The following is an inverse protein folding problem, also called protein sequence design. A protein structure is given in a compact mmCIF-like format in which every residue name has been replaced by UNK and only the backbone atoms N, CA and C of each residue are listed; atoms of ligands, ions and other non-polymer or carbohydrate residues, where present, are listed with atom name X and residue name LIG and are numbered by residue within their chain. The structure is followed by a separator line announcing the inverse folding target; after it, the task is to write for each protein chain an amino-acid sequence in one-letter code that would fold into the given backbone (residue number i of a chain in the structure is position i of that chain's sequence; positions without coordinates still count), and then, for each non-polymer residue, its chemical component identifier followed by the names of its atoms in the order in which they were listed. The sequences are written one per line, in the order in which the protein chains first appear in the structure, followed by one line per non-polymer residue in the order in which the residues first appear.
data_IF_739717120648
#
_entry.id   IF_739717120648
#
_cell.length_a   1.000
_cell.length_b   1.000
_cell.length_c   1.000
_cell.angle_alpha   90.00
_cell.angle_beta   90.00
_cell.angle_gamma   90.00
#
_symmetry.space_group_name_H-M   'P 1'
#
loop_
_entity.id
_entity.type
_entity.pdbx_description
1 polymer ?
#
# COMPACT_ATOMS: atom_id res chain seq x y z
N UNK A 1 -2.11 -2.04 16.22
CA UNK A 1 -1.56 -0.79 14.70
C UNK A 1 -2.21 -0.90 13.70
N UNK A 2 -3.00 0.03 13.60
CA UNK A 2 -3.72 0.03 12.32
C UNK A 2 -3.51 0.40 10.54
N UNK A 3 -4.09 -0.14 10.32
CA UNK A 3 -3.66 -0.09 8.42
C UNK A 3 -4.80 0.36 7.31
N UNK A 4 -4.33 1.45 6.44
CA UNK A 4 -4.54 2.39 5.72
C UNK A 4 -4.93 1.71 3.93
N UNK A 5 -5.52 2.28 3.01
CA UNK A 5 -5.19 2.12 1.65
C UNK A 5 -5.24 4.13 1.46
N UNK A 6 -3.97 4.06 0.72
CA UNK A 6 -3.77 5.75 0.33
C UNK A 6 -3.37 5.76 -1.22
N UNK A 7 -3.08 6.92 -1.84
CA UNK A 7 -3.21 7.25 -3.01
C UNK A 7 -1.53 8.34 -2.92
N UNK A 8 -0.53 8.54 -3.65
CA UNK A 8 1.01 9.08 -3.75
C UNK A 8 0.48 10.52 -3.40
N UNK A 9 -0.53 10.88 -3.72
CA UNK A 9 -0.83 12.52 -3.30
C UNK A 9 -1.62 12.91 -1.95
N UNK A 10 -1.75 11.90 -1.52
CA UNK A 10 -2.12 12.40 -0.33
C UNK A 10 -1.00 11.99 0.89
N UNK A 11 0.47 11.81 1.06
CA UNK A 11 1.53 11.79 1.38
C UNK A 11 1.85 12.68 2.35
N UNK A 12 1.24 13.97 1.33
CA UNK A 12 1.52 15.24 2.36
C UNK A 12 1.26 15.55 3.63
N UNK A 13 -0.22 15.02 3.46
CA UNK A 13 -0.79 15.27 4.75
C UNK A 13 -0.61 14.25 6.02
N UNK A 14 0.39 13.07 5.42
CA UNK A 14 0.55 11.97 6.44
C UNK A 14 1.12 12.78 7.59
N UNK A 15 1.21 12.54 8.95
CA UNK A 15 2.07 12.79 10.19
C UNK A 15 3.30 11.42 10.13
N UNK A 16 4.30 12.54 10.92
CA UNK A 16 5.07 11.15 11.55
C UNK A 16 5.56 9.64 11.39
N UNK A 17 4.23 9.36 12.29
CA UNK A 17 4.11 7.91 12.80
C UNK A 17 3.07 7.72 11.45
N UNK A 18 2.76 7.95 10.48
CA UNK A 18 1.80 7.60 9.38
C UNK A 18 2.49 7.21 8.08
N UNK A 19 2.87 5.74 8.31
CA UNK A 19 4.22 4.87 7.09
C UNK A 19 3.77 4.84 6.18
N UNK A 20 3.87 5.53 4.68
CA UNK A 20 4.10 5.57 3.61
C UNK A 20 4.29 4.06 2.68
N UNK A 21 4.01 3.26 2.44
CA UNK A 21 4.44 2.06 1.65
C UNK A 21 4.13 2.05 0.28
N UNK A 22 4.80 2.31 -0.55
CA UNK A 22 4.42 1.79 -1.91
C UNK A 22 4.21 0.18 -1.89
N UNK A 23 2.77 0.22 -3.02
CA UNK A 23 2.48 -0.77 -3.84
C UNK A 23 3.10 -1.28 -5.55
N UNK A 24 3.45 0.00 -5.63
CA UNK A 24 3.49 0.33 -7.12
C UNK A 24 4.68 -0.32 -7.53
N UNK A 25 4.17 -0.86 -8.73
CA UNK A 25 5.53 -1.45 -9.95
C UNK A 25 6.60 -0.96 -9.47
N UNK A 26 6.13 0.89 -9.63
CA UNK A 26 6.89 2.09 -10.30
C UNK A 26 6.15 3.23 -9.71
N UNK A 27 7.06 3.93 -8.94
CA UNK A 27 7.14 4.86 -8.10
C UNK A 27 7.30 6.32 -8.72
N UNK A 28 6.40 7.24 -8.38
CA UNK A 28 6.86 8.47 -8.62
C UNK A 28 7.64 8.67 -8.66
N UNK A 29 8.21 9.67 -9.40
CA UNK A 29 9.75 10.34 -9.37
C UNK A 29 10.34 11.26 -7.38
N UNK A 30 9.28 11.87 -6.69
CA UNK A 30 9.11 12.41 -5.21
C UNK A 30 8.95 11.30 -4.21
N UNK A 31 8.60 10.01 -5.04
CA UNK A 31 9.05 8.69 -3.74
C UNK A 31 10.02 7.15 -3.59
N UNK A 32 10.71 8.04 -2.98
CA UNK A 32 12.60 7.34 -2.76
C UNK A 32 12.18 6.32 -1.48
N UNK A 33 12.60 5.41 -1.61
CA UNK A 33 13.27 4.41 -0.28
C UNK A 33 14.00 4.78 0.36
N UNK A 34 13.29 4.75 2.01
CA UNK A 34 14.28 4.98 2.65
C UNK A 34 14.68 6.77 2.74
N UNK A 35 13.48 7.35 1.96
CA UNK A 35 13.66 8.99 1.65
C UNK A 35 13.08 9.26 3.24
N UNK A 36 13.08 10.41 4.03
CA UNK A 36 12.70 11.50 4.78
C UNK A 36 12.27 12.42 3.98
N UNK A 37 11.06 13.32 4.02
CA UNK A 37 10.93 14.58 3.82
C UNK A 37 11.56 15.86 4.42
N UNK A 38 11.51 16.85 4.13
CA UNK A 38 11.63 17.66 5.05
C UNK A 38 11.03 18.02 6.22
N UNK A 39 9.60 17.65 6.26
CA UNK A 39 8.77 17.35 7.85
C UNK A 39 9.23 16.54 8.74
N UNK A 40 10.12 15.89 8.25
CA UNK A 40 10.66 13.87 9.06
C UNK A 40 9.87 12.83 8.49
N UNK A 41 9.00 12.99 7.87
CA UNK A 41 8.53 11.92 7.38
C UNK A 41 8.84 10.71 6.51
N UNK A 42 8.57 9.80 6.92
CA UNK A 42 9.50 8.71 5.82
C UNK A 42 8.11 8.09 4.98
N UNK A 43 8.85 8.87 3.49
CA UNK A 43 8.36 8.72 2.19
C UNK A 43 8.66 7.26 0.96
N UNK A 44 9.80 6.32 1.30
CA UNK A 44 9.95 5.77 0.36
C UNK A 44 10.74 4.17 0.93
N UNK A 45 8.86 3.86 1.26
CA UNK A 45 9.07 2.04 2.06
C UNK A 45 8.46 1.81 1.01
N UNK A 46 8.80 0.67 0.45
CA UNK A 46 7.78 -0.17 -0.75
C UNK A 46 7.46 -2.02 0.55
N UNK A 47 6.05 -1.93 0.22
CA UNK A 47 5.51 -3.14 0.33
C UNK A 47 5.98 -3.80 -0.40
N UNK A 48 6.36 -4.76 -0.62
CA UNK A 48 7.40 -5.97 -1.90
C UNK A 48 6.61 -7.03 -1.80
N UNK A 49 5.49 -7.26 -1.03
CA UNK A 49 4.78 -8.95 -1.06
C UNK A 49 3.48 -8.42 -1.88
N UNK A 50 3.09 -6.90 -1.69
CA UNK A 50 2.54 -6.05 -2.55
C UNK A 50 2.46 -5.47 -3.82
N UNK A 51 3.37 -5.46 -4.14
CA UNK A 51 4.22 -4.98 -5.84
C UNK A 51 3.23 -6.11 -6.53
N UNK A 52 2.18 -6.01 -7.47
CA UNK A 52 1.95 -6.53 -8.62
C UNK A 52 3.59 -7.55 -9.32
N UNK A 53 3.30 -8.75 -9.09
CA UNK A 53 4.31 -9.60 -9.94
C UNK A 53 4.46 -9.84 -11.60
N UNK A 54 5.22 -10.32 -12.15
CA UNK A 54 5.04 -10.32 -13.33
C UNK A 54 4.21 -11.11 -14.27
N UNK A 55 3.36 -11.66 -13.65
CA UNK A 55 1.91 -12.43 -14.47
C UNK A 55 1.23 -11.56 -14.10
N UNK A 56 1.14 -10.37 -13.18
CA UNK A 56 -0.16 -9.39 -12.81
C UNK A 56 0.04 -8.49 -14.12
N UNK A 57 1.46 -7.79 -14.44
CA UNK A 57 1.88 -6.90 -15.27
C UNK A 57 1.86 -7.23 -16.73
N UNK A 58 1.27 -8.20 -17.35
CA UNK A 58 1.20 -8.39 -18.80
C UNK A 58 -0.28 -8.76 -19.01
N UNK A 59 -0.83 -8.27 -18.01
CA UNK A 59 -2.64 -8.54 -17.90
C UNK A 59 -3.04 -6.73 -18.51
N UNK A 60 -2.61 -5.85 -17.55
CA UNK A 60 -3.08 -4.29 -17.55
C UNK A 60 -1.68 -3.15 -18.55
N UNK A 61 -1.99 -3.01 -19.23
CA UNK A 61 -1.14 -2.21 -20.04
C UNK A 61 -0.56 -0.88 -19.92
N UNK A 62 -1.14 -0.60 -18.70
CA UNK A 62 -1.07 0.57 -18.11
C UNK A 62 -1.93 1.71 -18.97
N UNK A 63 -3.20 1.35 -18.96
CA UNK A 63 -3.93 1.95 -19.55
C UNK A 63 -4.63 2.92 -18.43
N UNK A 64 -4.91 4.12 -18.55
CA UNK A 64 -5.20 5.48 -17.94
C UNK A 64 -6.48 4.94 -17.13
N UNK A 65 -7.48 4.19 -18.07
CA UNK A 65 -8.43 4.55 -17.79
C UNK A 65 -9.48 2.87 -18.04
N UNK A 66 -9.28 2.55 -17.23
CA UNK A 66 -10.33 1.02 -17.26
C UNK A 66 -11.70 1.18 -17.29
N UNK A 67 -12.47 0.54 -18.10
CA UNK A 67 -13.55 0.73 -18.36
C UNK A 67 -13.97 -0.97 -17.96
N UNK A 68 -13.22 -1.56 -17.53
CA UNK A 68 -13.36 -3.28 -17.11
C UNK A 68 -14.12 -3.21 -15.71
N UNK A 69 -14.93 -4.16 -15.71
CA UNK A 69 -15.76 -4.09 -13.81
C UNK A 69 -14.37 -5.05 -12.93
N UNK A 70 -14.25 -4.22 -11.83
CA UNK A 70 -12.98 -4.80 -11.26
C UNK A 70 -12.95 -6.64 -11.30
N UNK A 71 -14.20 -7.11 -11.09
CA UNK A 71 -14.53 -8.54 -11.06
C UNK A 71 -14.14 -9.30 -12.06
N UNK A 72 -14.07 -9.08 -13.44
CA UNK A 72 -13.60 -9.34 -14.76
C UNK A 72 -12.49 -8.99 -15.37
N UNK A 73 -11.64 -7.98 -14.33
CA UNK A 73 -10.05 -7.80 -14.30
C UNK A 73 -9.46 -8.95 -14.31
N UNK A 74 -8.34 -9.17 -14.91
CA UNK A 74 -7.89 -10.05 -15.29
C UNK A 74 -6.36 -10.49 -14.13
N UNK A 75 -6.04 -8.83 -14.07
CA UNK A 75 -5.05 -7.95 -13.27
C UNK A 75 -5.39 -8.29 -12.33
N UNK A 76 -6.57 -7.53 -11.60
CA UNK A 76 -6.97 -8.06 -10.21
C UNK A 76 -7.14 -9.64 -9.84
N UNK A 77 -7.48 -9.98 -10.56
CA UNK A 77 -7.18 -11.45 -10.54
C UNK A 77 -6.34 -12.62 -9.94
N UNK A 78 -5.35 -11.81 -10.77
CA UNK A 78 -4.09 -12.74 -10.56
C UNK A 78 -3.04 -12.19 -9.52
N UNK A 79 -3.84 -10.87 -9.04
CA UNK A 79 -3.13 -9.80 -8.38
C UNK A 79 -4.04 -10.59 -6.78
N UNK A 80 -5.12 -10.70 -6.92
CA UNK A 80 -5.97 -11.59 -5.62
C UNK A 80 -5.11 -12.80 -5.52
N UNK A 81 -4.75 -13.95 -6.50
CA UNK A 81 -4.32 -14.89 -6.18
C UNK A 81 -3.17 -14.96 -5.96
N UNK A 82 -1.79 -13.67 -5.95
CA UNK A 82 -0.67 -13.66 -5.34
C UNK A 82 -0.61 -13.09 -4.08
N UNK A 83 -1.78 -12.50 -3.43
CA UNK A 83 -2.16 -11.82 -2.17
C UNK A 83 -2.33 -12.77 -1.16
N UNK A 84 -3.23 -14.13 -1.89
CA UNK A 84 -3.81 -15.34 -1.13
C UNK A 84 -2.74 -16.27 -0.59
N UNK A 85 -1.50 -15.82 -1.59
CA UNK A 85 -0.16 -16.98 -1.64
C UNK A 85 0.68 -16.39 0.02
N UNK A 86 0.07 -15.09 0.62
CA UNK A 86 0.80 -14.87 1.77
C UNK A 86 0.37 -14.81 3.24
N UNK A 87 1.02 -15.32 3.88
CA UNK A 87 0.66 -15.52 5.28
C UNK A 87 0.38 -14.06 6.40
N UNK A 88 -1.28 -13.84 6.03
CA UNK A 88 -0.95 -12.85 7.32
C UNK A 88 -0.08 -12.30 8.75
N UNK A 89 -0.24 -13.34 9.18
CA UNK A 89 0.66 -13.49 10.56
C UNK A 89 2.05 -12.89 10.41
N UNK A 90 2.34 -13.42 9.47
CA UNK A 90 3.77 -13.03 9.04
C UNK A 90 3.97 -11.80 8.09
N UNK A 91 3.35 -11.49 7.38
CA UNK A 91 2.84 -9.79 7.23
C UNK A 91 2.57 -9.21 8.09
N UNK A 92 1.97 -9.04 9.22
CA UNK A 92 1.43 -8.30 10.03
C UNK A 92 3.04 -7.77 10.60
N UNK A 93 3.51 -9.30 11.56
CA UNK A 93 4.33 -9.26 12.18
C UNK A 93 5.71 -8.10 11.22
N UNK A 94 5.95 -8.10 10.25
CA UNK A 94 7.00 -7.69 9.48
C UNK A 94 6.85 -6.25 9.01
N UNK A 95 5.39 -6.18 9.26
CA UNK A 95 5.20 -4.60 9.37
C UNK A 95 5.37 -4.15 10.84
N UNK A 96 4.96 -5.13 11.66
CA UNK A 96 5.44 -4.41 12.92
C UNK A 96 6.74 -3.79 13.48
N UNK A 97 7.77 -4.83 13.21
CA UNK A 97 9.14 -4.97 13.14
C UNK A 97 9.56 -4.11 12.26
N UNK A 98 9.23 -3.39 10.62
CA UNK A 98 9.87 -2.35 10.10
C UNK A 98 9.41 -0.83 10.91
N UNK A 99 7.81 -1.07 11.22
CA UNK A 99 7.35 0.13 11.84
C UNK A 99 8.08 0.70 13.42
N UNK A 100 8.72 -0.20 14.21
CA UNK A 100 9.04 -0.06 15.32
C UNK A 100 10.60 0.72 15.32
N UNK A 101 10.86 -0.25 13.95
CA UNK A 101 12.83 0.66 14.07
C UNK A 101 11.95 2.30 13.21
N UNK A 102 11.22 2.00 12.58
CA UNK A 102 10.98 3.79 11.91
C UNK A 102 10.65 4.71 13.52
N UNK A 103 9.93 4.11 14.09
CA UNK A 103 9.48 4.81 15.06
C UNK A 103 10.75 5.42 16.16
N UNK A 104 11.70 4.16 16.38
CA UNK A 104 13.14 4.84 16.90
C UNK A 104 14.14 5.28 16.39
N UNK A 105 14.19 5.44 15.02
CA UNK A 105 14.93 5.95 14.33
C UNK A 105 14.42 7.35 14.30
N UNK A 106 12.82 7.82 13.86
CA UNK A 106 12.44 8.99 14.18
C UNK A 106 12.23 9.66 15.45
N UNK A 107 11.74 8.89 16.46
CA UNK A 107 11.77 9.18 17.91
C UNK A 107 10.52 9.81 18.23
N UNK A 108 9.29 9.62 17.53
CA UNK A 108 8.06 9.76 17.56
C UNK A 108 7.36 8.54 18.59
N UNK A 109 6.60 9.31 19.58
CA UNK A 109 5.28 8.34 20.72
C UNK A 109 4.53 7.65 20.05
N UNK A 110 3.54 8.34 18.98
CA UNK A 110 2.48 7.67 18.22
C UNK A 110 2.64 6.17 17.68
N UNK A 111 1.32 5.73 18.10
CA UNK A 111 1.67 4.04 17.53
C UNK A 111 1.40 4.12 15.91
N UNK A 112 2.55 3.63 15.56
CA UNK A 112 2.72 3.82 13.78
C UNK A 112 1.49 2.98 13.20
N UNK A 113 1.12 3.96 12.46
CA UNK A 113 0.03 3.53 11.43
C UNK A 113 0.60 3.17 9.59
N UNK A 114 -0.13 2.29 9.37
CA UNK A 114 0.82 1.55 7.86
C UNK A 114 -0.57 1.97 6.83
N UNK A 115 0.16 2.78 5.93
CA UNK A 115 -0.71 2.72 5.09
C UNK A 115 -0.38 2.49 3.50
N UNK A 116 -1.05 1.76 3.04
CA UNK A 116 -0.11 1.21 1.71
C UNK A 116 -0.64 1.98 0.42
N UNK A 117 0.08 2.12 -0.39
CA UNK A 117 -0.27 3.33 -1.47
C UNK A 117 -0.18 2.78 -2.62
N UNK A 118 -1.43 2.69 -3.28
CA UNK A 118 -1.57 2.89 -5.00
C UNK A 118 -1.52 4.02 -5.57
N UNK A 119 -1.55 4.14 -7.05
CA UNK A 119 -1.42 5.31 -7.97
C UNK A 119 -3.22 6.18 -8.13
N UNK A 120 -4.14 5.36 -7.99
CA UNK A 120 -5.65 5.61 -8.18
C UNK A 120 -6.20 5.77 -7.02
N UNK A 121 -6.80 6.95 -7.53
CA UNK A 121 -7.70 7.45 -6.08
C UNK A 121 -8.92 6.78 -6.02
N UNK A 122 -9.46 6.46 -4.72
CA UNK A 122 -10.75 5.99 -4.30
C UNK A 122 -12.02 5.96 -5.06
N UNK A 123 -11.50 6.86 -6.42
CA UNK A 123 -13.19 7.19 -6.89
C UNK A 123 -12.89 5.85 -8.29
N UNK A 124 -11.44 5.27 -8.40
CA UNK A 124 -10.88 4.74 -9.77
C UNK A 124 -11.67 3.02 -9.00
N UNK A 125 -12.14 2.16 -9.06
CA UNK A 125 -12.71 1.25 -8.80
C UNK A 125 -11.75 0.17 -8.90
N UNK A 126 -11.33 0.17 -10.75
CA UNK A 126 -10.22 -0.87 -11.31
C UNK A 126 -8.63 -0.32 -10.49
N UNK A 127 -8.36 -0.56 -9.32
CA UNK A 127 -6.72 -0.69 -8.54
C UNK A 127 -6.87 -1.68 -7.88
N UNK A 128 -5.38 -1.71 -7.47
CA UNK A 128 -4.89 -2.92 -5.79
C UNK A 128 -5.45 -2.50 -4.79
N UNK A 129 -5.62 -1.28 -4.30
CA UNK A 129 -6.25 -1.10 -3.20
C UNK A 129 -7.66 -1.91 -2.99
N UNK A 130 -8.65 -2.22 -3.90
CA UNK A 130 -9.82 -3.22 -4.04
C UNK A 130 -9.08 -4.62 -3.20
N UNK A 131 -8.67 -5.28 -4.04
CA UNK A 131 -7.77 -6.45 -3.57
C UNK A 131 -6.97 -6.22 -2.26
N UNK A 132 -6.05 -5.27 -2.30
CA UNK A 132 -5.58 -4.79 -0.85
C UNK A 132 -6.61 -5.41 0.48
N UNK A 133 -7.88 -4.18 0.34
CA UNK A 133 -8.74 -4.61 1.31
C UNK A 133 -9.63 -5.76 1.90
N UNK A 134 -9.64 -6.01 0.25
CA UNK A 134 -9.98 -7.59 0.67
C UNK A 134 -9.36 -8.78 1.21
N UNK A 135 -8.19 -8.78 0.86
CA UNK A 135 -7.30 -10.10 1.23
C UNK A 135 -7.59 -9.82 3.27
N UNK A 136 -6.84 -8.23 2.95
CA UNK A 136 -6.81 -7.88 5.03
C UNK A 136 -8.18 -8.18 5.41
N UNK A 137 -9.22 -7.94 4.94
CA UNK A 137 -10.55 -8.24 5.84
C UNK A 137 -10.85 -9.61 6.01
N UNK A 138 -10.64 -10.37 4.79
CA UNK A 138 -10.56 -11.70 4.61
C UNK A 138 -9.68 -12.47 5.67
N UNK A 139 -8.99 -12.13 6.44
CA UNK A 139 -7.77 -12.84 7.06
C UNK A 139 -7.76 -12.09 8.14
N UNK A 140 -9.02 -11.05 8.49
CA UNK A 140 -9.44 -10.92 9.94
C UNK A 140 -8.81 -9.34 10.56
N UNK A 141 -8.24 -8.40 9.40
CA UNK A 141 -7.30 -7.37 9.63
C UNK A 141 -8.71 -6.07 9.26
N UNK A 142 -8.65 -5.64 9.58
CA UNK A 142 -9.77 -4.15 9.77
C UNK A 142 -8.47 -3.24 8.81
N UNK A 143 -9.18 -2.57 8.05
CA UNK A 143 -8.00 -2.10 7.04
C UNK A 143 -9.60 -0.88 5.78
N UNK A 144 -8.88 0.64 6.23
CA UNK A 144 -10.00 1.15 5.33
C UNK A 144 -8.76 2.28 4.48
N UNK A 145 -9.81 3.18 4.13
CA UNK A 145 -9.00 4.32 3.11
C UNK A 145 -9.02 5.43 3.87
N UNK A 146 -7.82 5.84 3.91
CA UNK A 146 -6.89 6.91 4.29
C UNK A 146 -8.10 7.85 4.15
N UNK A 147 -8.12 9.27 5.17
CA UNK A 147 -9.30 10.24 5.25
C UNK A 147 -8.14 11.62 5.79
N UNK A 148 -7.54 12.18 5.63
CA UNK A 148 -7.03 13.50 5.76
C UNK A 148 -7.51 14.02 6.87
#
# INVERSE_FOLDING_TARGET
MKFYTSYFSQIRYFKPYQLAFSTAMWNPAFFRNEHIDNEGRLIGLRATPFIPGPICKNDCRGREKCLMAPDECLFLKHYYIQLKRLNVDEIVAKFEEIARKVQQDLGFEEEPEIILIVYEAPDNPCSERVVIQKWFRENGVDIQEYQP
#
